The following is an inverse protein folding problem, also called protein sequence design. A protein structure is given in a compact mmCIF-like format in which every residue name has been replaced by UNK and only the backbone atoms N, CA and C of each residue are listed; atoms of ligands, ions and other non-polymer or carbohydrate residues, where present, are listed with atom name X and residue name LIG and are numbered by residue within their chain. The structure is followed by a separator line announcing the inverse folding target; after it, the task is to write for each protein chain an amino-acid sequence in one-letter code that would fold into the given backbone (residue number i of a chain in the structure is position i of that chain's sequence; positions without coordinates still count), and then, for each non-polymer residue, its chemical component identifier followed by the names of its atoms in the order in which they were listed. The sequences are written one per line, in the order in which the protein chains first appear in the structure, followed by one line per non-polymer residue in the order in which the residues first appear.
data_IF_088417570447
#
_entry.id   IF_088417570447
#
_cell.length_a   1.000
_cell.length_b   1.000
_cell.length_c   1.000
_cell.angle_alpha   90.00
_cell.angle_beta   90.00
_cell.angle_gamma   90.00
#
_symmetry.space_group_name_H-M   'P 1'
#
loop_
_entity.id
_entity.type
_entity.pdbx_description
1 polymer ?
#
# COMPACT_ATOMS: atom_id res chain seq x y z
N UNK A 1 -4.97 -2.07 15.23
CA UNK A 1 -5.40 -3.21 14.17
C UNK A 1 -4.75 -3.97 14.28
N UNK A 2 -5.44 -5.15 13.80
CA UNK A 2 -4.55 -6.17 13.64
C UNK A 2 -4.60 -6.43 11.84
N UNK A 3 -3.18 -7.15 11.26
CA UNK A 3 -3.24 -6.73 10.03
C UNK A 3 -3.34 -8.15 9.10
N UNK A 4 -4.74 -8.28 8.57
CA UNK A 4 -5.17 -9.18 7.60
C UNK A 4 -3.87 -10.01 7.49
N UNK A 5 -2.66 -9.86 6.49
CA UNK A 5 -2.51 -10.48 5.73
C UNK A 5 -0.59 -10.33 6.63
N UNK A 6 -0.52 -9.72 7.63
CA UNK A 6 0.38 -9.46 8.41
C UNK A 6 1.89 -8.98 8.06
N UNK A 7 1.08 -7.82 6.81
CA UNK A 7 2.03 -6.25 6.93
C UNK A 7 2.03 -4.84 7.71
N UNK A 8 2.19 -4.14 7.05
CA UNK A 8 2.49 -3.11 7.71
C UNK A 8 0.88 -2.05 7.52
N UNK A 9 0.63 -1.88 8.49
CA UNK A 9 -0.78 -0.91 8.14
C UNK A 9 -0.44 0.79 8.60
N UNK A 10 -1.56 1.30 7.36
CA UNK A 10 -1.52 2.61 7.70
C UNK A 10 -2.95 3.18 7.35
N UNK A 11 -3.46 4.13 8.60
CA UNK A 11 -5.24 4.80 8.23
C UNK A 11 -4.75 5.79 7.44
N UNK A 12 -5.91 5.99 6.44
CA UNK A 12 -6.14 6.62 5.64
C UNK A 12 -7.46 7.71 6.16
N UNK A 13 -7.24 9.05 6.21
CA UNK A 13 -8.66 9.89 6.63
C UNK A 13 -8.61 9.99 7.65
N UNK A 14 -7.90 9.55 9.29
CA UNK A 14 -8.54 8.94 10.53
C UNK A 14 -8.83 7.60 10.34
N UNK A 15 -9.86 6.96 10.32
CA UNK A 15 -10.06 5.74 10.51
C UNK A 15 -11.35 5.32 9.00
N UNK A 16 -11.16 6.45 8.14
CA UNK A 16 -12.32 5.46 7.18
C UNK A 16 -11.65 4.71 5.93
N UNK A 17 -10.39 4.52 6.22
CA UNK A 17 -10.19 3.04 5.15
C UNK A 17 -8.49 2.81 6.13
N UNK A 18 -7.76 1.33 5.98
CA UNK A 18 -6.94 1.10 6.08
C UNK A 18 -5.91 0.55 4.71
N UNK A 19 -4.39 0.90 4.51
CA UNK A 19 -3.83 0.48 3.77
C UNK A 19 -2.59 -0.76 4.00
N UNK A 20 -2.56 -1.87 3.70
CA UNK A 20 -2.07 -2.95 4.14
C UNK A 20 -0.38 -3.27 3.33
N UNK A 21 0.61 -2.74 3.72
CA UNK A 21 2.09 -3.43 2.44
C UNK A 21 2.70 -4.72 2.69
N UNK A 22 2.58 -5.14 2.12
CA UNK A 22 3.79 -6.31 2.44
C UNK A 22 4.84 -6.23 1.44
N UNK A 23 6.30 -6.74 1.93
CA UNK A 23 7.30 -6.58 0.85
C UNK A 23 7.72 -7.86 1.33
N UNK A 24 7.93 -9.01 0.27
CA UNK A 24 8.99 -9.98 0.12
C UNK A 24 10.41 -9.20 -0.10
N UNK A 25 11.20 -9.22 0.97
CA UNK A 25 12.62 -8.85 0.65
C UNK A 25 13.49 -9.42 -0.35
N UNK A 26 12.78 -11.21 -0.57
CA UNK A 26 13.91 -11.55 -1.27
C UNK A 26 13.68 -11.20 -2.79
N UNK A 27 12.16 -11.54 -3.62
CA UNK A 27 12.19 -11.66 -4.61
C UNK A 27 11.67 -10.15 -4.82
N UNK A 28 11.75 -9.44 -3.73
CA UNK A 28 11.07 -7.98 -4.71
C UNK A 28 9.65 -7.45 -4.81
N UNK A 29 8.85 -8.84 -4.54
CA UNK A 29 7.27 -8.38 -4.65
C UNK A 29 6.80 -7.91 -3.74
N UNK A 30 5.70 -6.72 -3.65
CA UNK A 30 5.51 -5.97 -3.22
C UNK A 30 3.72 -6.36 -3.46
N UNK A 31 3.22 -6.13 -2.36
CA UNK A 31 1.46 -6.35 -2.10
C UNK A 31 0.55 -5.24 -1.68
N UNK A 32 -0.23 -4.47 -1.97
CA UNK A 32 -0.95 -3.13 -1.49
C UNK A 32 -2.22 -3.49 -1.47
N UNK A 33 -2.81 -3.78 0.22
CA UNK A 33 -4.63 -4.12 -0.36
C UNK A 33 -4.68 -2.91 0.87
N UNK A 34 -5.84 -2.62 0.08
CA UNK A 34 -7.38 -1.47 1.23
C UNK A 34 -8.24 -2.44 2.01
N UNK A 35 -8.49 -1.41 3.25
CA UNK A 35 -9.46 -2.57 3.92
C UNK A 35 -10.34 -1.18 4.36
N UNK A 36 -11.68 -1.42 5.18
CA UNK A 36 -12.23 -0.64 5.49
C UNK A 36 -11.47 -0.38 6.87
N UNK A 37 -12.05 1.14 7.55
CA UNK A 37 -11.24 1.74 9.03
C UNK A 37 -10.77 0.40 10.07
N UNK A 38 -11.86 -0.87 10.59
CA UNK A 38 -11.35 -1.92 11.08
C UNK A 38 -10.42 -2.98 10.45
N UNK A 39 -9.94 -2.57 9.10
CA UNK A 39 -9.00 -4.06 8.34
C UNK A 39 -9.49 -4.80 8.68
N UNK A 40 -10.97 -5.10 8.79
CA UNK A 40 -11.86 -6.29 8.62
C UNK A 40 -12.47 -7.02 7.02
N UNK A 41 -12.82 -5.77 6.34
CA UNK A 41 -13.53 -5.82 4.75
C UNK A 41 -12.46 -5.59 4.18
N UNK A 42 -11.81 -6.19 2.59
CA UNK A 42 -11.00 -5.81 1.65
C UNK A 42 -12.22 -4.67 0.74
N UNK A 43 -11.66 -3.40 0.81
CA UNK A 43 -12.02 -2.65 -0.35
C UNK A 43 -11.46 -2.98 -1.73
N UNK A 44 -12.32 -2.57 -2.45
CA UNK A 44 -11.55 -3.06 -4.32
C UNK A 44 -11.56 -1.39 -4.86
N UNK A 45 -10.27 -0.66 -4.81
CA UNK A 45 -10.29 0.67 -5.66
C UNK A 45 -10.95 0.76 -6.64
N UNK A 46 -11.21 1.50 -7.59
CA UNK A 46 -11.77 1.22 -9.00
C UNK A 46 -10.04 1.84 -10.23
N UNK A 47 -9.66 2.37 -8.90
CA UNK A 47 -7.85 2.49 -10.14
C UNK A 47 -7.24 1.64 -10.19
N UNK A 48 -6.46 1.36 -11.44
CA UNK A 48 -5.66 0.43 -11.81
C UNK A 48 -4.47 0.32 -12.09
N UNK A 49 -3.85 1.37 -10.88
CA UNK A 49 -2.70 2.08 -10.66
C UNK A 49 -2.41 2.68 -9.97
N UNK A 50 -1.37 2.68 -8.96
CA UNK A 50 -0.85 3.14 -7.74
C UNK A 50 0.86 3.19 -7.87
N UNK A 51 0.98 4.61 -7.77
CA UNK A 51 2.65 4.96 -7.48
C UNK A 51 2.75 5.63 -6.17
N UNK A 52 3.78 4.60 -6.04
CA UNK A 52 4.44 4.44 -4.66
C UNK A 52 5.93 5.35 -4.62
N UNK A 53 5.73 6.57 -4.01
CA UNK A 53 7.65 6.93 -4.23
C UNK A 53 8.31 6.59 -2.83
N UNK A 54 9.65 5.87 -2.92
CA UNK A 54 10.34 5.75 -2.19
C UNK A 54 11.65 6.40 -1.98
N UNK A 55 11.77 7.42 -1.23
CA UNK A 55 12.35 8.53 -1.61
C UNK A 55 12.94 8.78 -3.26
N UNK A 56 13.84 9.05 -3.95
CA UNK A 56 13.85 9.32 -5.83
C UNK A 56 13.25 8.36 -6.28
N UNK A 57 12.55 6.80 -6.28
CA UNK A 57 12.13 5.80 -6.45
C UNK A 57 10.37 6.22 -6.97
N UNK A 58 10.55 6.34 -8.25
CA UNK A 58 8.84 5.88 -8.43
C UNK A 58 8.38 3.97 -8.58
N UNK A 59 7.92 3.52 -7.54
CA UNK A 59 7.39 1.42 -8.62
C UNK A 59 5.95 2.16 -8.35
N UNK A 60 5.55 2.06 -9.65
CA UNK A 60 4.19 1.39 -10.19
C UNK A 60 3.62 0.29 -10.19
N UNK A 61 2.56 -0.04 -9.02
CA UNK A 61 2.15 -1.37 -8.77
C UNK A 61 0.71 -1.16 -9.63
N UNK A 62 0.07 -2.54 -9.79
CA UNK A 62 -1.10 -2.41 -10.48
C UNK A 62 -2.00 -3.16 -10.21
N UNK A 63 -3.37 -2.48 -9.80
CA UNK A 63 -4.51 -3.79 -9.05
C UNK A 63 -4.77 -5.11 -10.31
N UNK A 64 -4.83 -6.01 -9.47
CA UNK A 64 -5.81 -7.38 -9.62
C UNK A 64 -7.02 -7.13 -10.15
N UNK A 65 -7.25 -8.70 -10.61
CA UNK A 65 -8.75 -9.09 -10.34
C UNK A 65 -9.19 -8.79 -8.63
N UNK A 66 -8.64 -8.71 -8.21
CA UNK A 66 -8.94 -8.91 -6.91
C UNK A 66 -8.73 -7.41 -6.44
N UNK A 67 -8.56 -6.35 -6.71
CA UNK A 67 -8.61 -5.68 -6.18
C UNK A 67 -7.22 -5.07 -5.57
N UNK A 68 -6.02 -6.03 -5.43
CA UNK A 68 -4.63 -6.17 -5.00
C UNK A 68 -3.83 -5.52 -6.12
N UNK A 69 -2.69 -4.46 -5.29
CA UNK A 69 -1.68 -3.59 -5.92
C UNK A 69 -0.55 -4.72 -5.94
N UNK A 70 -0.09 -4.74 -7.47
CA UNK A 70 1.31 -5.73 -7.25
C UNK A 70 2.40 -5.35 -7.55
N UNK A 71 3.46 -5.39 -7.49
CA UNK A 71 4.48 -5.35 -8.83
C UNK A 71 6.14 -6.17 -7.63
N UNK A 72 6.72 -6.35 -8.66
CA UNK A 72 7.73 -7.27 -8.46
C UNK A 72 9.21 -6.32 -9.03
N UNK A 73 9.87 -5.66 -8.41
CA UNK A 73 10.98 -4.85 -8.90
C UNK A 73 12.02 -5.20 -8.27
N UNK A 74 13.19 -5.20 -8.59
CA UNK A 74 14.65 -5.67 -8.48
C UNK A 74 14.92 -4.51 -6.91
N UNK A 75 14.50 -3.33 -7.39
CA UNK A 75 15.12 -2.41 -6.06
C UNK A 75 14.23 -2.37 -5.21
N UNK A 76 13.43 -3.41 -4.95
CA UNK A 76 12.82 -3.78 -3.81
C UNK A 76 13.68 -4.73 -2.43
N UNK A 77 14.50 -5.57 -3.52
CA UNK A 77 14.77 -6.73 -2.68
C UNK A 77 16.11 -6.18 -2.00
N UNK A 78 15.63 -6.89 -0.42
CA UNK A 78 16.72 -6.19 0.59
C UNK A 78 16.48 -5.12 1.48
N UNK A 79 15.57 -4.28 1.18
CA UNK A 79 14.73 -3.40 1.76
C UNK A 79 14.14 -3.67 2.73
N UNK A 80 14.97 -3.64 4.16
CA UNK A 80 13.74 -4.15 5.26
C UNK A 80 12.84 -2.88 5.84
N UNK A 81 13.62 -1.77 5.83
CA UNK A 81 12.60 -0.37 5.84
C UNK A 81 12.81 1.03 5.33
N UNK A 82 11.46 1.12 4.88
CA UNK A 82 11.60 2.58 4.18
C UNK A 82 10.29 3.63 4.43
N UNK A 83 10.55 4.89 4.68
CA UNK A 83 9.30 5.42 4.23
C UNK A 83 9.08 5.55 2.45
N UNK A 84 7.31 5.77 2.96
CA UNK A 84 6.91 5.97 1.07
C UNK A 84 5.63 6.61 1.41
N UNK A 85 5.88 7.60 -0.25
CA UNK A 85 4.31 8.31 -0.16
C UNK A 85 3.86 7.78 -1.30
N UNK A 86 2.43 7.39 -1.10
CA UNK A 86 1.58 7.26 -1.95
C UNK A 86 1.18 8.36 -2.97
N UNK A 87 1.45 8.74 -4.44
CA UNK A 87 1.16 9.94 -5.21
C UNK A 87 -0.01 10.45 -5.43
N UNK A 88 -0.47 9.73 -5.80
CA UNK A 88 -2.24 9.36 -6.38
C UNK A 88 -3.06 8.48 -5.73
N UNK A 89 -4.22 8.95 -4.72
CA UNK A 89 -5.27 7.40 -4.53
C UNK A 89 -6.03 8.35 -4.03
N UNK A 90 -7.74 7.63 -4.88
CA UNK A 90 -8.64 7.83 -4.92
C UNK A 90 -9.70 6.57 -3.67
N UNK A 91 -10.55 6.93 -2.69
CA UNK A 91 -11.32 5.46 -2.59
C UNK A 91 -12.57 6.27 -2.72
N UNK A 92 -13.46 5.50 -3.15
CA UNK A 92 -15.30 6.10 -3.52
C UNK A 92 -15.44 7.47 -3.60
N UNK A 93 -14.32 7.82 -4.66
CA UNK A 93 -14.31 9.70 -4.94
C UNK A 93 -13.78 10.55 -3.98
N UNK A 94 -13.47 9.99 -2.74
CA UNK A 94 -12.49 10.73 -2.26
C UNK A 94 -11.17 10.94 -2.37
N UNK A 95 -10.31 12.11 -2.26
CA UNK A 95 -8.70 11.38 -2.67
C UNK A 95 -7.90 11.72 -1.22
N UNK A 96 -6.82 10.71 -1.25
CA UNK A 96 -6.23 10.51 -0.22
C UNK A 96 -4.48 11.16 -0.91
N UNK A 97 -4.28 11.80 -1.43
CA UNK A 97 -3.06 12.09 -2.42
C UNK A 97 -2.02 12.29 -0.98
N UNK A 98 -0.72 12.17 -1.02
CA UNK A 98 0.51 12.35 -0.40
C UNK A 98 0.62 11.53 0.99
N UNK A 99 -0.32 10.19 1.13
CA UNK A 99 -0.36 9.34 2.07
C UNK A 99 1.23 8.67 2.37
N UNK A 100 1.83 9.25 3.72
CA UNK A 100 2.90 8.34 4.10
C UNK A 100 2.84 6.90 4.63
N UNK A 101 3.64 6.33 4.22
CA UNK A 101 3.74 4.68 4.84
C UNK A 101 4.53 4.82 5.18
N UNK A 102 5.39 4.35 6.74
CA UNK A 102 6.26 3.90 7.40
C UNK A 102 6.39 2.10 7.28
N UNK A 103 7.05 1.83 6.75
CA UNK A 103 7.40 0.05 6.63
C UNK A 103 8.84 -0.30 7.46
N UNK A 104 8.40 -1.11 8.63
CA UNK A 104 7.47 -2.01 8.59
C UNK A 104 6.38 -1.62 9.59
N UNK A 105 6.63 -0.53 10.57
CA UNK A 105 5.70 0.22 11.38
C UNK A 105 4.63 0.42 11.23
N UNK A 106 4.30 0.66 10.00
CA UNK A 106 2.79 1.61 9.40
C UNK A 106 2.58 2.86 11.07
N UNK A 107 1.43 3.42 10.59
CA UNK A 107 0.79 4.77 11.35
C UNK A 107 -0.31 4.38 12.39
#
# INVERSE_FOLDING_TARGET
LKAPNGGALTKLGGDAAVLEVLLDHQTGEMKIYFFDGEAKNQLKIEQKKLNLVIKDLTIALTADEEGVFRVANEKLKGLQKFDAEVAALEIEGLPFDGVTISYPEGN
#
